data_IF_879334359497
#
_entry.id   IF_879334359497
#
_cell.length_a   1.000
_cell.length_b   1.000
_cell.length_c   1.000
_cell.angle_alpha   90.00
_cell.angle_beta   90.00
_cell.angle_gamma   90.00
#
_symmetry.space_group_name_H-M   'P 1'
#
loop_
_entity.id
_entity.type
_entity.pdbx_description
1 polymer ?
#
# COMPACT_ATOMS: atom_id res chain seq x y z
N UNK A 1 45.56 -10.68 -1.22
CA UNK A 1 44.18 -10.72 -1.84
C UNK A 1 43.34 -10.31 -1.05
N UNK A 2 43.49 -8.51 -1.25
CA UNK A 2 42.78 -7.59 0.00
C UNK A 2 41.15 -7.72 -0.60
N UNK A 3 40.55 -8.61 0.21
CA UNK A 3 38.84 -7.94 0.03
C UNK A 3 38.41 -6.28 -0.14
N UNK A 4 38.21 -5.85 -1.31
CA UNK A 4 37.81 -4.72 -1.17
C UNK A 4 36.16 -5.02 -0.72
N UNK A 5 36.44 -4.09 0.38
CA UNK A 5 35.48 -3.95 1.55
C UNK A 5 33.97 -2.76 0.59
N UNK A 6 33.26 -3.15 -0.04
CA UNK A 6 32.63 -2.35 -0.74
C UNK A 6 31.92 -1.61 -0.02
N UNK A 7 32.22 -0.19 0.06
CA UNK A 7 31.42 0.97 0.64
C UNK A 7 29.96 0.84 1.00
N UNK A 8 29.30 0.94 2.40
CA UNK A 8 28.59 0.73 2.53
C UNK A 8 27.37 1.60 1.32
N UNK A 9 26.49 1.36 0.98
CA UNK A 9 25.71 2.17 -0.02
C UNK A 9 25.00 3.20 0.21
N UNK A 10 24.86 4.35 -0.49
CA UNK A 10 24.59 5.49 0.39
C UNK A 10 22.79 4.97 0.38
N UNK A 11 21.98 6.59 0.71
CA UNK A 11 20.86 6.46 1.24
C UNK A 11 20.37 6.88 -0.28
N UNK A 12 20.80 7.77 -0.77
CA UNK A 12 20.16 8.21 -2.85
C UNK A 12 20.57 7.02 -3.17
N UNK A 13 21.58 5.78 -3.27
CA UNK A 13 21.21 4.40 -3.97
C UNK A 13 20.51 3.53 -4.05
N UNK A 14 20.32 3.84 -2.46
CA UNK A 14 19.17 2.78 -2.37
C UNK A 14 17.46 3.27 -2.67
N UNK A 15 17.49 4.57 -2.84
CA UNK A 15 16.50 5.04 -3.22
C UNK A 15 15.85 5.28 -4.57
N UNK A 16 17.24 5.29 -5.58
CA UNK A 16 17.39 5.18 -6.71
C UNK A 16 16.75 4.01 -7.18
N UNK A 17 17.64 2.31 -6.36
CA UNK A 17 17.15 1.22 -6.85
C UNK A 17 15.46 1.36 -6.24
N UNK A 18 14.97 1.19 -5.51
CA UNK A 18 13.76 1.45 -4.75
C UNK A 18 13.00 1.70 -6.21
N UNK A 19 13.12 3.12 -6.66
CA UNK A 19 12.23 3.52 -7.08
C UNK A 19 12.10 3.17 -8.38
N UNK A 20 12.68 2.47 -8.81
CA UNK A 20 13.39 1.29 -10.26
C UNK A 20 12.45 0.38 -10.10
N UNK A 21 12.49 -0.72 -8.92
CA UNK A 21 11.21 -1.47 -8.87
C UNK A 21 9.73 -1.03 -8.79
N UNK A 22 9.84 0.13 -8.76
CA UNK A 22 8.15 0.74 -8.20
C UNK A 22 7.91 0.73 -9.45
N UNK A 23 8.51 1.53 -10.52
CA UNK A 23 8.22 1.81 -12.02
C UNK A 23 8.18 0.21 -12.76
N UNK A 24 8.83 -0.90 -12.67
CA UNK A 24 8.84 -1.95 -12.86
C UNK A 24 7.73 -2.69 -12.54
N UNK A 25 7.37 -2.64 -11.12
CA UNK A 25 6.29 -2.84 -10.60
C UNK A 25 4.55 -2.31 -11.62
N UNK A 26 4.67 -1.07 -11.35
CA UNK A 26 3.87 -0.30 -11.81
C UNK A 26 3.58 -1.46 -13.54
N UNK A 27 5.07 -0.43 -14.08
CA UNK A 27 4.58 -1.37 -15.42
C UNK A 27 4.07 -2.82 -15.91
N UNK A 28 4.42 -3.82 -14.92
CA UNK A 28 3.52 -4.88 -15.12
C UNK A 28 1.86 -5.08 -14.64
N UNK A 29 1.67 -3.95 -13.44
CA UNK A 29 0.39 -3.73 -13.14
C UNK A 29 -0.33 -3.16 -14.58
N UNK A 30 0.35 -2.13 -15.24
CA UNK A 30 -0.68 -1.41 -16.33
C UNK A 30 -0.60 -2.34 -17.51
N UNK A 31 0.17 -3.33 -17.63
CA UNK A 31 0.34 -4.03 -18.47
C UNK A 31 -0.86 -4.70 -18.40
N UNK A 32 -1.84 -5.42 -17.28
CA UNK A 32 -2.43 -5.81 -16.48
C UNK A 32 -4.37 -4.98 -16.83
N UNK A 33 -3.63 -3.54 -16.69
CA UNK A 33 -4.83 -2.59 -16.88
C UNK A 33 -4.06 -1.44 -16.87
N UNK A 34 -4.29 -1.03 -18.49
CA UNK A 34 -3.48 0.16 -19.07
C UNK A 34 -4.41 1.04 -17.68
N UNK A 35 -2.98 2.29 -17.44
CA UNK A 35 -2.93 3.58 -16.68
C UNK A 35 -3.90 2.94 -15.35
N UNK A 36 -3.56 2.23 -14.94
CA UNK A 36 -4.51 1.65 -13.71
C UNK A 36 -3.36 2.39 -12.18
N UNK A 37 -1.70 2.52 -11.88
CA UNK A 37 -1.08 3.04 -11.37
C UNK A 37 -0.85 4.17 -11.79
N UNK A 38 0.40 4.80 -10.99
CA UNK A 38 1.19 5.60 -10.94
C UNK A 38 2.44 4.95 -11.22
N UNK A 39 3.78 5.65 -11.45
CA UNK A 39 4.95 5.00 -11.22
C UNK A 39 5.71 4.62 -9.74
N UNK A 40 4.92 4.80 -9.45
CA UNK A 40 4.55 4.75 -7.49
C UNK A 40 4.17 3.50 -7.03
N UNK A 41 3.24 3.00 -8.32
CA UNK A 41 1.80 1.70 -7.91
C UNK A 41 0.91 2.43 -7.42
N UNK A 42 0.36 3.61 -7.18
CA UNK A 42 -0.45 4.05 -6.52
C UNK A 42 -1.66 4.02 -7.36
N UNK A 43 -2.48 4.08 -7.17
CA UNK A 43 -4.01 4.14 -8.14
C UNK A 43 -4.06 5.59 -8.75
N UNK A 44 -4.37 5.76 -9.92
CA UNK A 44 -4.58 6.82 -10.97
C UNK A 44 -6.09 7.12 -11.03
N UNK A 45 -6.00 8.13 -10.08
CA UNK A 45 -7.40 8.80 -10.25
C UNK A 45 -7.57 9.35 -12.04
N UNK A 46 -7.32 9.70 -12.41
CA UNK A 46 -7.55 10.59 -13.75
C UNK A 46 -7.70 9.08 -14.81
N UNK A 47 -7.39 8.06 -14.15
CA UNK A 47 -7.51 6.81 -15.03
C UNK A 47 -9.70 6.57 -14.88
N UNK A 48 -9.66 6.35 -13.60
CA UNK A 48 -11.16 6.33 -13.78
C UNK A 48 -12.33 7.57 -14.35
N UNK A 49 -11.98 8.81 -14.44
CA UNK A 49 -12.15 9.46 -15.18
C UNK A 49 -12.57 9.53 -16.52
N UNK A 50 -11.11 9.38 -17.19
CA UNK A 50 -10.81 8.89 -18.64
C UNK A 50 -11.58 7.10 -19.05
N UNK A 51 -11.83 6.79 -18.06
CA UNK A 51 -13.29 5.35 -18.61
C UNK A 51 -14.21 5.16 -17.85
N UNK A 52 -14.61 6.52 -18.04
CA UNK A 52 -15.99 7.20 -17.11
C UNK A 52 -16.71 5.77 -16.01
N UNK A 53 -15.77 6.17 -15.20
CA UNK A 53 -16.05 5.53 -14.17
C UNK A 53 -16.99 6.13 -13.01
N UNK A 54 -15.97 7.73 -13.09
CA UNK A 54 -17.04 9.36 -12.12
C UNK A 54 -16.93 10.19 -13.49
N UNK A 55 -17.31 11.29 -13.37
CA UNK A 55 -17.18 12.66 -13.89
C UNK A 55 -15.97 13.48 -13.55
N UNK A 56 -15.67 13.70 -14.53
CA UNK A 56 -14.48 15.07 -14.37
C UNK A 56 -14.76 15.91 -13.22
N UNK A 57 -16.00 16.28 -12.81
CA UNK A 57 -16.13 17.53 -11.65
C UNK A 57 -15.96 16.49 -10.58
N UNK A 58 -16.14 15.26 -9.96
CA UNK A 58 -15.44 14.68 -8.85
C UNK A 58 -14.14 14.14 -9.05
N UNK A 59 -13.87 14.08 -10.06
CA UNK A 59 -12.43 13.43 -9.76
C UNK A 59 -11.29 15.17 -9.98
N UNK A 60 -11.69 16.17 -10.26
CA UNK A 60 -10.91 17.43 -10.18
C UNK A 60 -11.17 17.88 -8.70
N UNK A 61 -12.08 17.75 -8.44
CA UNK A 61 -12.44 18.08 -6.84
C UNK A 61 -11.94 17.17 -5.82
N UNK A 62 -11.21 15.59 -5.77
CA UNK A 62 -10.66 15.12 -5.19
C UNK A 62 -9.36 15.36 -5.62
N UNK A 63 -8.99 15.73 -6.91
CA UNK A 63 -7.58 16.32 -6.70
C UNK A 63 -7.10 17.47 -5.98
N UNK A 64 -8.30 18.39 -5.96
CA UNK A 64 -8.54 19.41 -5.50
C UNK A 64 -8.10 19.02 -3.58
N UNK A 65 -8.79 18.35 -3.10
CA UNK A 65 -8.78 18.13 -1.79
C UNK A 65 -7.34 17.32 -1.55
N UNK A 66 -6.90 16.95 -2.30
CA UNK A 66 -5.46 16.48 -2.22
C UNK A 66 -4.46 17.21 -1.97
N UNK A 67 -4.69 18.20 -2.72
CA UNK A 67 -3.94 19.66 -3.10
C UNK A 67 -3.68 20.37 -1.91
N UNK A 68 -5.23 20.79 -1.68
CA UNK A 68 -5.51 21.92 -0.08
C UNK A 68 -5.06 21.12 1.05
N UNK A 69 -4.70 19.95 0.86
CA UNK A 69 -4.21 19.38 2.39
C UNK A 69 -3.12 19.30 2.54
N UNK A 70 -2.24 19.26 0.67
CA UNK A 70 -0.56 18.99 0.80
C UNK A 70 -0.55 20.53 1.62
N UNK A 71 -0.68 21.43 0.85
CA UNK A 71 -0.78 23.29 0.91
C UNK A 71 -0.90 23.28 2.54
N UNK A 72 -2.03 22.90 3.41
CA UNK A 72 -2.05 23.04 4.77
C UNK A 72 -0.82 22.20 5.37
N UNK A 73 -0.22 21.22 5.10
CA UNK A 73 0.85 20.44 5.66
C UNK A 73 2.07 20.78 5.76
N UNK A 74 2.19 21.51 4.56
CA UNK A 74 3.62 22.33 3.30
C UNK A 74 3.44 23.86 4.87
N UNK A 75 2.62 24.09 4.85
CA UNK A 75 2.54 25.64 5.62
C UNK A 75 2.53 26.75 3.89
N UNK A 76 2.08 26.14 3.17
CA UNK A 76 2.11 27.07 1.70
C UNK A 76 0.49 27.85 1.81
N UNK A 77 -0.17 27.62 2.63
CA UNK A 77 -1.62 28.45 2.77
C UNK A 77 -0.96 29.82 3.31
N UNK A 78 0.02 29.67 3.99
CA UNK A 78 0.50 31.06 4.64
C UNK A 78 1.45 32.03 3.95
N UNK A 79 1.28 31.72 2.77
CA UNK A 79 2.42 32.12 1.74
C UNK A 79 1.53 33.41 1.09
N UNK A 80 1.99 34.34 0.99
CA UNK A 80 1.30 35.86 0.13
C UNK A 80 1.60 35.06 -1.36
N UNK A 81 2.50 34.83 -1.94
CA UNK A 81 2.66 34.78 -3.48
C UNK A 81 2.80 33.10 -4.21
N UNK A 82 2.11 32.53 -5.24
CA UNK A 82 2.09 32.15 -5.80
C UNK A 82 3.23 31.19 -5.99
N UNK A 83 4.43 31.82 -6.17
CA UNK A 83 5.83 31.50 -6.53
C UNK A 83 6.09 31.02 -4.87
N UNK A 84 6.21 31.84 -3.91
CA UNK A 84 6.53 31.39 -2.32
C UNK A 84 5.83 29.72 -2.26
N UNK A 85 4.27 29.98 -2.19
CA UNK A 85 3.13 28.50 -2.19
C UNK A 85 4.11 27.57 -2.64
N UNK A 86 3.96 27.64 -4.18
CA UNK A 86 5.48 26.76 -4.95
C UNK A 86 6.28 26.11 -4.05
N UNK A 87 7.20 27.20 -3.71
CA UNK A 87 8.70 26.75 -3.64
C UNK A 87 8.43 25.83 -1.98
N UNK A 88 7.53 26.56 -1.15
CA UNK A 88 7.16 25.67 0.40
C UNK A 88 6.77 24.22 0.00
N UNK A 89 5.93 24.04 -1.14
CA UNK A 89 5.18 22.68 -1.53
C UNK A 89 6.42 22.12 -2.32
N UNK A 90 7.38 22.24 -3.00
CA UNK A 90 8.60 21.80 -3.27
C UNK A 90 9.44 20.94 -2.14
N UNK A 91 9.30 22.16 -1.91
CA UNK A 91 10.30 21.49 -0.16
C UNK A 91 9.63 20.75 0.64
N UNK A 92 8.40 20.91 0.88
CA UNK A 92 8.04 19.90 1.89
C UNK A 92 7.80 18.57 1.41
N UNK A 93 7.75 18.21 -0.04
CA UNK A 93 7.27 17.40 -1.09
C UNK A 93 9.17 16.24 -1.10
N UNK A 94 9.48 17.44 -1.13
CA UNK A 94 11.04 16.75 -1.22
C UNK A 94 11.41 16.06 0.18
N UNK A 95 10.94 16.89 1.42
CA UNK A 95 11.27 16.07 2.89
C UNK A 95 10.44 14.93 2.66
N UNK A 96 9.35 15.05 2.09
CA UNK A 96 8.24 13.65 2.83
C UNK A 96 8.96 12.79 1.69
N UNK A 97 10.04 12.71 0.47
CA UNK A 97 10.57 11.93 -0.01
C UNK A 97 11.84 11.45 0.69
N UNK A 98 11.80 12.19 1.85
CA UNK A 98 12.82 11.83 2.89
C UNK A 98 13.02 11.06 3.83
N UNK A 99 11.60 10.88 4.13
CA UNK A 99 10.83 10.14 5.66
C UNK A 99 10.85 8.44 4.92
N UNK A 100 11.92 7.90 6.45
CA UNK A 100 11.46 6.45 6.43
C UNK A 100 10.25 5.77 6.38
N UNK A 101 9.48 6.62 6.71
CA UNK A 101 7.78 6.07 6.90
C UNK A 101 7.41 5.98 5.69
N UNK A 102 7.82 7.09 4.25
CA UNK A 102 7.04 6.45 3.14
C UNK A 102 7.78 5.87 2.07
N UNK A 103 9.41 5.70 2.70
CA UNK A 103 10.52 4.72 1.98
C UNK A 103 9.41 3.26 2.09
N UNK A 104 8.98 3.02 3.52
CA UNK A 104 8.51 1.91 4.35
C UNK A 104 7.07 1.33 3.35
N UNK A 105 5.89 2.76 3.05
CA UNK A 105 5.64 2.25 2.20
C UNK A 105 5.67 1.76 0.70
N UNK A 106 6.70 2.20 0.46
CA UNK A 106 7.66 1.63 -0.69
C UNK A 106 7.89 0.18 -0.43
N UNK A 107 8.40 0.15 0.22
CA UNK A 107 9.36 -1.03 0.24
C UNK A 107 8.10 -2.25 0.89
N UNK A 108 6.67 -1.76 1.58
CA UNK A 108 5.87 -3.08 1.91
C UNK A 108 5.41 -3.23 0.45
N UNK A 109 4.86 -2.02 -0.25
CA UNK A 109 4.45 -2.99 -1.99
C UNK A 109 5.25 -3.50 -2.72
N UNK A 110 6.77 -3.08 -2.87
CA UNK A 110 7.53 -4.32 -3.70
C UNK A 110 7.23 -5.14 -2.91
N UNK A 111 7.65 -5.83 -1.81
CA UNK A 111 7.61 -7.36 -1.06
C UNK A 111 6.54 -7.74 -1.21
N UNK A 112 5.06 -7.39 -0.83
CA UNK A 112 4.00 -7.63 -1.70
C UNK A 112 3.75 -7.86 -2.92
N UNK A 113 4.34 -7.00 -3.50
CA UNK A 113 4.27 -7.51 -4.98
C UNK A 113 5.04 -9.09 -5.63
N UNK A 114 6.30 -8.22 -5.07
CA UNK A 114 7.85 -9.70 -5.12
C UNK A 114 6.67 -11.26 -5.22
N UNK A 115 6.11 -11.58 -3.77
CA UNK A 115 5.61 -12.81 -3.71
C UNK A 115 4.30 -12.64 -4.12
N UNK A 116 3.29 -12.03 -4.27
CA UNK A 116 2.18 -12.40 -4.48
C UNK A 116 1.66 -11.60 -5.86
N UNK A 117 2.05 -10.99 -6.61
CA UNK A 117 2.06 -9.69 -7.58
C UNK A 117 1.92 -10.90 -8.62
N UNK A 118 1.56 -12.35 -8.93
CA UNK A 118 0.81 -12.74 -10.11
C UNK A 118 0.06 -13.24 -9.34
N UNK A 119 -0.52 -13.86 -8.56
CA UNK A 119 -2.03 -14.16 -7.90
C UNK A 119 -3.12 -13.30 -7.36
N UNK A 120 -2.21 -11.92 -7.26
CA UNK A 120 -3.19 -11.03 -6.58
C UNK A 120 -2.89 -9.58 -7.03
N UNK A 121 -3.63 -9.33 -7.27
CA UNK A 121 -3.31 -7.44 -7.83
C UNK A 121 -3.35 -6.77 -6.43
N UNK A 122 -1.72 -6.20 -6.18
CA UNK A 122 -1.28 -5.62 -5.20
C UNK A 122 -1.12 -4.26 -6.19
N UNK A 123 -1.39 -3.31 -5.02
CA UNK A 123 -1.84 -1.79 -5.35
C UNK A 123 -1.29 -0.61 -4.50
N UNK A 124 -1.47 -0.14 -4.19
CA UNK A 124 -1.35 1.11 -3.78
C UNK A 124 -2.55 1.89 -3.55
N UNK A 125 -3.30 2.50 -2.99
CA UNK A 125 -4.61 3.51 -3.54
C UNK A 125 -3.96 4.80 -3.60
N UNK A 126 -5.45 5.17 -4.59
CA UNK A 126 -4.70 6.85 -4.14
C UNK A 126 -4.33 7.90 -3.40
N UNK A 127 -3.44 9.12 -3.45
CA UNK A 127 -3.29 9.91 -2.96
C UNK A 127 -4.95 10.14 -1.92
N UNK A 128 -5.64 10.45 -2.56
CA UNK A 128 -7.12 10.61 -2.08
C UNK A 128 -7.71 9.80 -0.72
N UNK A 129 -7.14 8.38 -0.91
CA UNK A 129 -7.78 7.49 -0.41
C UNK A 129 -7.03 7.27 0.80
N UNK A 130 -5.64 6.83 0.44
CA UNK A 130 -4.64 7.45 1.71
C UNK A 130 -4.50 8.49 2.65
N UNK A 131 -4.72 10.25 2.11
CA UNK A 131 -4.87 11.09 2.66
C UNK A 131 -6.52 10.95 3.70
N UNK A 132 -7.34 10.58 3.25
CA UNK A 132 -8.67 10.55 3.46
C UNK A 132 -8.98 9.80 4.75
N UNK A 133 -8.21 8.23 4.30
CA UNK A 133 -9.03 7.03 4.59
C UNK A 133 -7.99 6.84 5.42
N UNK A 134 -6.49 6.44 5.62
CA UNK A 134 -5.26 6.34 5.99
C UNK A 134 -5.24 4.60 5.70
N UNK A 135 -5.35 4.14 3.95
CA UNK A 135 -4.88 2.88 3.73
C UNK A 135 -4.14 3.27 2.51
N UNK A 136 -3.01 2.43 2.67
CA UNK A 136 -1.65 2.64 2.05
C UNK A 136 -1.96 1.56 0.63
N UNK A 137 -2.80 0.38 0.83
CA UNK A 137 -2.89 -0.93 -0.34
C UNK A 137 -3.82 -1.64 0.35
N UNK A 138 -4.38 -2.43 -0.89
CA UNK A 138 -5.15 -3.16 -0.64
C UNK A 138 -4.85 -4.66 -2.06
N UNK A 139 -5.55 -5.56 -1.75
CA UNK A 139 -5.26 -7.01 -2.15
C UNK A 139 -6.71 -7.50 -2.80
N UNK A 140 -6.33 -7.81 -4.30
CA UNK A 140 -7.56 -8.37 -4.98
C UNK A 140 -6.72 -9.88 -5.19
N UNK A 141 -7.47 -10.76 -5.14
CA UNK A 141 -7.29 -12.32 -5.12
C UNK A 141 -7.88 -12.97 -6.76
N UNK A 142 -6.89 -12.93 -7.87
CA UNK A 142 -7.17 -13.15 -9.30
C UNK A 142 -7.79 -14.02 -9.81
N UNK A 143 -8.09 -15.13 -8.52
CA UNK A 143 -8.54 -16.04 -8.87
C UNK A 143 -10.15 -16.07 -8.41
N UNK A 144 -10.87 -15.50 -7.53
CA UNK A 144 -11.80 -15.60 -6.47
C UNK A 144 -12.46 -13.85 -7.19
N UNK A 145 -11.57 -12.92 -7.70
CA UNK A 145 -11.84 -11.56 -7.26
C UNK A 145 -12.18 -11.21 -6.15
N UNK A 146 -11.98 -11.61 -4.45
CA UNK A 146 -12.46 -11.32 -3.76
C UNK A 146 -11.18 -10.55 -3.18
N UNK A 147 -11.92 -9.40 -2.36
CA UNK A 147 -10.78 -8.48 -1.97
C UNK A 147 -10.20 -8.69 -0.40
N UNK A 148 -8.97 -8.35 0.10
CA UNK A 148 -8.47 -9.31 1.40
C UNK A 148 -9.23 -8.07 2.27
N UNK A 149 -8.49 -7.10 2.58
CA UNK A 149 -8.30 -6.00 2.99
C UNK A 149 -7.78 -4.65 2.62
N UNK A 150 -7.93 -3.67 3.32
CA UNK A 150 -6.83 -2.64 3.22
C UNK A 150 -5.44 -2.93 3.96
N UNK A 151 -4.87 -2.32 3.90
CA UNK A 151 -3.35 -1.67 5.06
C UNK A 151 -3.17 -0.60 5.43
N UNK A 152 -2.89 -0.66 6.20
CA UNK A 152 -1.89 0.81 6.72
C UNK A 152 -0.65 0.50 7.39
N UNK A 153 0.26 0.71 6.80
CA UNK A 153 1.84 0.53 6.82
C UNK A 153 2.76 1.70 7.63
N UNK A 154 3.28 1.54 8.88
CA UNK A 154 3.68 2.61 9.49
C UNK A 154 5.47 1.74 10.08
N UNK A 155 6.45 2.94 9.67
CA UNK A 155 7.48 2.45 10.90
C UNK A 155 7.27 3.40 12.34
N UNK A 156 7.28 2.77 13.28
CA UNK A 156 6.85 3.09 15.01
C UNK A 156 7.41 2.03 15.62
N UNK A 157 7.92 2.97 16.65
CA UNK A 157 7.96 1.77 17.82
C UNK A 157 6.96 1.78 18.96
N UNK A 158 5.94 2.55 18.18
CA UNK A 158 4.78 3.03 19.14
C UNK A 158 3.07 2.82 18.37
N UNK A 159 3.34 1.49 17.78
CA UNK A 159 1.90 1.19 17.17
C UNK A 159 0.28 1.27 17.66
N UNK A 160 0.28 1.68 19.27
CA UNK A 160 -0.89 1.75 19.77
C UNK A 160 -1.69 2.88 18.99
N UNK A 161 -1.68 4.30 18.02
CA UNK A 161 -2.31 5.17 18.15
C UNK A 161 -2.68 4.86 16.34
N UNK A 162 -2.17 3.93 15.71
CA UNK A 162 -2.14 3.34 14.24
C UNK A 162 -3.29 2.07 15.25
N UNK A 163 -3.19 1.35 15.99
CA UNK A 163 -4.28 0.15 16.78
C UNK A 163 -5.75 1.03 16.69
N UNK A 164 -5.66 2.04 17.50
CA UNK A 164 -6.93 2.82 17.94
C UNK A 164 -7.36 3.20 16.82
N UNK A 165 -6.94 3.83 15.72
CA UNK A 165 -7.43 4.06 14.21
C UNK A 165 -8.08 3.45 13.54
N UNK A 166 -7.42 2.11 13.25
CA UNK A 166 -7.66 0.73 12.67
C UNK A 166 -9.13 0.29 13.16
N UNK A 167 -8.82 -0.26 14.43
CA UNK A 167 -10.07 -0.06 15.36
C UNK A 167 -11.28 0.38 15.32
N UNK A 168 -11.66 1.81 15.15
CA UNK A 168 -11.91 2.62 14.62
C UNK A 168 -13.06 2.57 13.71
N UNK A 169 -12.54 2.58 12.50
CA UNK A 169 -12.91 2.47 11.24
C UNK A 169 -13.61 0.87 11.39
N UNK A 170 -12.65 0.23 11.68
CA UNK A 170 -13.65 -1.48 11.61
C UNK A 170 -14.82 -1.30 12.45
N UNK A 171 -14.78 -1.12 13.48
CA UNK A 171 -16.10 -0.47 14.30
C UNK A 171 -17.30 0.29 13.61
N UNK A 172 -16.74 1.10 12.61
CA UNK A 172 -17.54 1.87 12.27
C UNK A 172 -18.20 1.34 10.77
N UNK A 173 -17.62 0.24 10.38
CA UNK A 173 -18.14 -0.65 9.18
C UNK A 173 -16.73 -0.84 8.08
N UNK A 174 -15.81 -0.64 8.37
CA UNK A 174 -14.44 -0.58 7.54
C UNK A 174 -14.23 -0.02 6.79
N UNK A 175 -13.08 -0.02 6.04
CA UNK A 175 -12.61 1.18 5.56
C UNK A 175 -13.40 0.80 3.83
N UNK A 176 -13.19 2.21 3.25
CA UNK A 176 -14.12 2.02 1.95
C UNK A 176 -12.49 2.63 0.38
N UNK A 177 -12.29 1.95 -0.27
CA UNK A 177 -11.46 2.41 -1.05
C UNK A 177 -12.70 3.20 -3.02
N UNK A 178 -12.33 4.85 -2.98
CA UNK A 178 -13.16 5.54 -3.71
C UNK A 178 -12.96 5.15 -5.56
N UNK A 179 -11.59 4.64 -5.27
CA UNK A 179 -10.70 4.39 -5.90
C UNK A 179 -9.47 3.13 -6.39
N UNK A 180 -10.54 2.27 -6.49
CA UNK A 180 -10.35 0.97 -5.89
C UNK A 180 -10.45 -0.07 -7.29
N UNK A 181 -10.03 -1.56 -7.30
CA UNK A 181 -10.00 -1.74 -8.41
C UNK A 181 -10.22 -3.69 -8.07
N UNK A 182 -11.08 -4.10 -8.88
CA UNK A 182 -11.60 -5.66 -8.55
C UNK A 182 -10.78 -6.40 -9.76
N UNK A 183 -10.55 -7.99 -9.44
CA UNK A 183 -10.53 -8.83 -10.45
C UNK A 183 -12.00 -9.68 -10.84
N UNK A 184 -12.24 -9.53 -12.51
CA UNK A 184 -13.12 -10.42 -12.39
C UNK A 184 -12.86 -11.49 -13.59
N UNK A 185 -13.29 -12.67 -12.46
CA UNK A 185 -12.82 -13.88 -13.11
C UNK A 185 -13.81 -14.42 -14.05
N UNK A 186 -14.96 -13.95 -14.61
CA UNK A 186 -15.29 -13.97 -15.55
C UNK A 186 -14.68 -13.41 -17.10
N UNK A 187 -14.07 -12.28 -16.80
CA UNK A 187 -13.75 -12.01 -17.86
C UNK A 187 -12.26 -11.89 -18.24
N UNK A 188 -11.70 -12.56 -17.11
CA UNK A 188 -9.96 -12.75 -16.62
C UNK A 188 -9.74 -11.42 -16.56
N UNK A 189 -9.94 -10.34 -16.16
CA UNK A 189 -9.79 -8.72 -16.50
C UNK A 189 -9.64 -7.81 -15.34
N UNK A 190 -8.92 -6.85 -15.20
CA UNK A 190 -8.94 -6.06 -14.02
C UNK A 190 -9.90 -5.15 -14.34
N UNK A 191 -10.90 -4.57 -13.42
CA UNK A 191 -12.12 -3.59 -13.48
C UNK A 191 -12.00 -3.06 -12.16
N UNK A 192 -11.85 -1.21 -12.72
CA UNK A 192 -12.18 -0.35 -11.66
C UNK A 192 -13.42 -0.21 -11.32
N UNK A 193 -13.58 -0.40 -10.05
CA UNK A 193 -14.36 0.16 -9.13
C UNK A 193 -14.18 0.53 -7.47
N UNK A 194 -15.14 1.27 -6.91
CA UNK A 194 -15.24 1.79 -5.33
C UNK A 194 -15.58 -0.13 -4.79
N UNK A 195 -14.63 0.06 -3.76
CA UNK A 195 -14.72 -0.85 -2.87
C UNK A 195 -15.18 -0.49 -1.18
N UNK A 196 -16.02 -1.63 -0.69
CA UNK A 196 -16.59 -1.04 0.49
C UNK A 196 -16.22 -1.66 1.37
N UNK A 197 -16.81 -1.12 3.16
CA UNK A 197 -16.67 -2.45 4.18
C UNK A 197 -15.65 -3.63 3.88
N UNK A 198 -14.26 -3.21 3.38
CA UNK A 198 -13.07 -3.78 3.70
C UNK A 198 -12.62 -3.67 5.32
N UNK A 199 -12.35 -4.55 5.98
CA UNK A 199 -11.14 -4.64 6.84
C UNK A 199 -10.48 -4.19 6.57
N UNK A 200 -9.83 -3.31 7.65
CA UNK A 200 -8.38 -2.47 7.54
C UNK A 200 -7.85 -3.50 9.06
N UNK A 201 -6.12 -3.50 8.26
CA UNK A 201 -5.22 -4.20 9.32
C UNK A 201 -3.98 -3.10 9.25
N UNK A 202 -3.72 -2.91 10.35
CA UNK A 202 -2.14 -2.20 10.67
C UNK A 202 -0.79 -3.13 9.94
N UNK A 203 0.63 -2.44 9.81
CA UNK A 203 1.63 -3.34 9.95
C UNK A 203 2.27 -2.06 10.09
N UNK A 204 3.36 -2.54 11.97
CA UNK A 204 4.28 -1.96 12.48
C UNK A 204 5.42 -2.55 11.94
N UNK A 205 6.44 -1.74 12.21
CA UNK A 205 7.78 -2.20 12.02
C UNK A 205 8.47 -1.43 12.82
N UNK A 206 9.41 -1.68 13.42
CA UNK A 206 10.70 -1.02 14.55
C UNK A 206 11.33 -0.57 13.44
N UNK A 207 12.13 0.62 13.31
CA UNK A 207 13.01 1.28 13.18
C UNK A 207 14.55 0.20 12.53
N UNK A 208 14.98 -0.36 13.72
CA UNK A 208 16.07 -1.55 13.63
C UNK A 208 15.54 -2.59 12.50
N UNK A 209 14.18 -3.31 12.15
CA UNK A 209 13.66 -4.06 11.45
C UNK A 209 13.46 -3.92 9.54
N UNK A 210 13.03 -2.35 10.14
CA UNK A 210 13.27 -1.63 8.67
C UNK A 210 14.32 -1.41 8.38
N UNK A 211 15.61 -0.68 9.26
CA UNK A 211 17.42 -0.72 8.39
C UNK A 211 17.89 -2.11 7.85
N UNK A 212 16.88 -3.55 8.65
CA UNK A 212 17.63 -4.47 8.41
C UNK A 212 17.01 -5.06 7.25
N UNK A 213 15.98 -4.78 7.41
CA UNK A 213 14.91 -5.17 5.31
C UNK A 213 15.69 -4.64 4.26
N UNK A 214 15.86 -3.12 4.36
CA UNK A 214 16.17 -2.56 3.37
C UNK A 214 17.62 -2.45 3.33
N UNK A 215 18.56 -3.48 4.23
CA UNK A 215 19.96 -3.32 3.65
C UNK A 215 20.08 -5.03 3.56
N UNK A 216 19.07 -5.38 3.36
CA UNK A 216 19.30 -7.39 3.07
C UNK A 216 17.95 -7.55 1.40
N UNK A 217 17.34 -6.41 1.61
CA UNK A 217 16.63 -6.29 0.38
C UNK A 217 16.62 -6.72 -1.45
N UNK A 218 16.29 -7.78 -1.76
CA UNK A 218 16.75 -8.22 -3.04
C UNK A 218 16.43 -6.91 -4.19
N UNK A 219 17.23 -6.74 -5.25
CA UNK A 219 16.95 -6.36 -6.33
C UNK A 219 16.31 -7.09 -7.41
N UNK A 220 15.75 -8.22 -7.12
CA UNK A 220 14.92 -8.90 -8.19
C UNK A 220 13.83 -9.32 -7.91
N UNK A 221 12.75 -8.96 -8.63
CA UNK A 221 11.15 -8.81 -8.20
C UNK A 221 10.97 -10.39 -8.02
N UNK A 222 11.30 -11.51 -8.96
CA UNK A 222 11.27 -12.99 -8.38
C UNK A 222 12.02 -13.45 -7.87
N UNK A 223 12.50 -13.20 -6.83
CA UNK A 223 13.49 -13.76 -6.37
C UNK A 223 13.75 -12.65 -4.64
N UNK A 224 12.77 -12.54 -4.04
CA UNK A 224 12.93 -12.41 -2.78
C UNK A 224 14.22 -12.80 -1.71
N UNK A 225 14.62 -12.04 -1.29
CA UNK A 225 15.76 -12.74 0.32
C UNK A 225 14.74 -13.65 1.09
N UNK A 226 16.01 -14.37 1.84
CA UNK A 226 15.43 -14.45 3.32
C UNK A 226 14.33 -13.47 4.10
N UNK A 227 15.36 -12.03 4.64
CA UNK A 227 14.77 -11.25 4.87
C UNK A 227 13.79 -10.60 4.80
N UNK A 228 13.65 -10.78 3.56
CA UNK A 228 12.19 -10.29 3.33
C UNK A 228 11.11 -11.31 3.00
N UNK A 229 11.36 -12.72 2.72
CA UNK A 229 9.86 -14.01 2.77
C UNK A 229 10.08 -13.91 4.66
N UNK A 230 10.92 -13.43 5.58
CA UNK A 230 11.05 -13.38 7.18
C UNK A 230 9.58 -12.55 7.65
N UNK A 231 10.12 -11.30 6.89
CA UNK A 231 9.45 -10.09 7.49
C UNK A 231 7.92 -10.17 6.68
N UNK A 232 7.56 -10.95 5.62
CA UNK A 232 6.69 -11.25 5.03
C UNK A 232 5.58 -12.32 6.00
N UNK A 233 6.02 -13.20 6.39
CA UNK A 233 5.49 -14.36 7.21
C UNK A 233 4.86 -13.49 8.30
N UNK A 234 5.88 -12.44 8.87
CA UNK A 234 6.12 -11.55 10.50
C UNK A 234 4.25 -10.76 9.98
N UNK A 235 4.32 -10.08 8.40
CA UNK A 235 3.23 -9.69 8.20
C UNK A 235 2.02 -10.27 8.21
N UNK A 236 2.11 -10.97 7.64
CA UNK A 236 0.81 -12.21 7.86
C UNK A 236 0.37 -12.65 9.00
N UNK A 237 1.28 -13.06 9.91
CA UNK A 237 1.45 -13.89 11.26
C UNK A 237 0.62 -12.28 11.88
N UNK A 238 0.76 -11.06 12.03
CA UNK A 238 0.39 -9.81 12.32
C UNK A 238 -0.85 -9.97 11.62
N UNK A 239 -1.85 -9.92 10.29
CA UNK A 239 -2.87 -9.62 10.05
C UNK A 239 -3.86 -11.04 10.48
N UNK A 240 -3.37 -12.37 10.67
CA UNK A 240 -4.07 -13.02 11.03
C UNK A 240 -4.21 -12.62 12.98
N UNK A 241 -3.70 -12.51 13.79
CA UNK A 241 -3.89 -11.94 14.98
C UNK A 241 -5.10 -11.13 15.28
N UNK A 242 -4.85 -10.24 14.43
CA UNK A 242 -5.85 -8.85 14.01
C UNK A 242 -7.01 -9.61 13.53
N UNK A 243 -6.97 -10.10 12.70
CA UNK A 243 -8.38 -10.83 12.10
C UNK A 243 -9.02 -11.75 13.00
N UNK A 244 -8.20 -12.49 13.67
CA UNK A 244 -9.01 -13.05 14.83
C UNK A 244 -9.73 -12.20 16.47
N UNK A 245 -9.08 -11.09 16.20
CA UNK A 245 -9.37 -10.15 17.75
C UNK A 245 -10.61 -9.39 17.30
N UNK A 246 -10.74 -8.82 15.93
CA UNK A 246 -11.68 -8.47 15.51
C UNK A 246 -13.07 -9.47 15.05
N UNK A 247 -12.96 -10.41 14.88
CA UNK A 247 -13.81 -11.92 14.88
C UNK A 247 -14.66 -11.81 16.23
N UNK A 248 -13.40 -12.20 17.33
CA UNK A 248 -14.55 -11.91 18.37
C UNK A 248 -14.89 -11.25 19.23
N UNK A 249 -14.77 -9.75 18.21
CA UNK A 249 -15.32 -8.39 19.24
C UNK A 249 -16.71 -8.37 18.54
N UNK A 250 -17.46 -8.04 19.60
CA UNK A 250 -18.93 -7.99 19.48
C UNK A 250 -19.37 -6.54 18.97
N UNK A 251 -18.73 -5.56 19.00
CA UNK A 251 -18.93 -4.48 18.47
C UNK A 251 -18.75 -4.73 16.86
N UNK A 252 -17.99 -5.33 15.91
CA UNK A 252 -17.74 -5.41 14.89
C UNK A 252 -18.81 -5.79 14.31
N UNK A 253 -19.60 -4.86 12.99
CA UNK A 253 -20.77 -4.70 12.27
C UNK A 253 -20.50 -6.34 11.81
N UNK A 254 -21.61 -6.94 11.77
CA UNK A 254 -22.29 -7.77 10.59
C UNK A 254 -21.27 -8.50 9.33
N UNK A 255 -21.31 -7.05 8.32
CA UNK A 255 -20.99 -6.70 7.44
C UNK A 255 -19.24 -7.17 7.02
N UNK A 256 -18.62 -6.49 8.43
CA UNK A 256 -16.73 -7.21 8.45
C UNK A 256 -16.89 -8.13 8.62
N UNK A 257 -17.79 -8.81 9.64
CA UNK A 257 -17.62 -9.76 10.05
C UNK A 257 -17.57 -11.05 9.27
N UNK A 258 -18.17 -10.87 8.10
CA UNK A 258 -18.41 -11.68 6.64
C UNK A 258 -16.92 -11.29 5.95
N UNK A 259 -16.76 -10.12 5.93
CA UNK A 259 -15.61 -10.29 4.91
C UNK A 259 -14.18 -10.13 5.88
N UNK A 260 -14.11 -10.73 7.05
CA UNK A 260 -13.17 -10.91 7.71
C UNK A 260 -12.87 -12.46 7.58
N UNK A 261 -13.81 -13.10 7.54
CA UNK A 261 -14.16 -14.40 7.09
C UNK A 261 -14.03 -14.60 5.51
N UNK A 262 -13.53 -13.93 4.75
CA UNK A 262 -13.75 -13.96 3.73
C UNK A 262 -11.52 -14.01 3.45
N UNK A 263 -11.51 -12.90 4.34
CA UNK A 263 -10.09 -12.89 4.07
C UNK A 263 -9.41 -14.19 5.05
N UNK A 264 -9.87 -14.87 5.39
CA UNK A 264 -9.17 -16.29 6.18
C UNK A 264 -8.41 -17.48 5.16
N UNK A 265 -9.04 -17.82 4.19
CA UNK A 265 -8.75 -18.14 2.72
C UNK A 265 -7.97 -17.32 1.86
N UNK A 266 -8.04 -16.17 1.65
CA UNK A 266 -6.69 -15.36 0.91
C UNK A 266 -4.95 -15.31 2.25
N UNK A 267 -5.57 -15.73 3.61
CA UNK A 267 -4.20 -14.96 4.00
C UNK A 267 -3.86 -16.67 4.22
N UNK A 268 -4.63 -17.47 4.07
CA UNK A 268 -4.07 -19.12 4.12
C UNK A 268 -3.90 -19.04 2.68
N UNK A 269 -3.99 -18.53 1.36
CA UNK A 269 -3.59 -18.15 0.39
C UNK A 269 -2.15 -17.96 0.26
N UNK A 270 -2.44 -16.33 0.61
CA UNK A 270 -0.96 -15.33 0.76
C UNK A 270 0.43 -16.88 1.42
N UNK A 271 0.19 -17.14 2.48
CA UNK A 271 0.80 -17.70 3.22
C UNK A 271 1.39 -19.13 2.27
N UNK A 272 0.33 -20.13 1.76
CA UNK A 272 0.62 -21.17 0.62
C UNK A 272 1.60 -20.68 -0.61
N UNK A 273 0.93 -19.41 -1.32
CA UNK A 273 2.18 -18.70 -1.96
C UNK A 273 3.93 -19.19 -1.51
N UNK A 274 3.85 -18.18 -0.44
CA UNK A 274 4.70 -17.97 0.34
C UNK A 274 5.94 -19.44 0.12
N UNK A 275 4.64 -20.59 0.78
CA UNK A 275 5.30 -21.71 1.21
C UNK A 275 6.19 -22.60 -0.29
N UNK A 276 5.59 -22.61 -1.06
CA UNK A 276 5.03 -23.57 -2.31
C UNK A 276 6.08 -23.03 -3.10
N UNK A 277 6.13 -21.50 -3.51
CA UNK A 277 7.39 -20.59 -4.23
C UNK A 277 8.89 -21.23 -3.64
N UNK A 278 8.43 -20.62 -2.40
CA UNK A 278 10.47 -20.38 -1.71
C UNK A 278 10.74 -21.46 -0.38
N UNK A 279 9.71 -21.92 -0.16
CA UNK A 279 10.08 -22.51 0.72
C UNK A 279 9.84 -22.26 2.42
N UNK A 280 9.52 -21.40 2.79
CA UNK A 280 9.35 -20.59 4.09
C UNK A 280 7.99 -20.47 4.59
#
# INVERSE_FOLDING_TARGET
>A
MEEQIASPESMEQKREKINRLMEKISDSINKECPSLVDSEGRIDMDAFEANGIYDNEKVALDKLCVQNQEEFWSGADDEDTVEKKKEALDIWRKEQEDKESLLFEKIAHILFYKILGKEFLVARTSSRDDQKRGIDHFFVDKDTGEIVCGIDAVETDNINPKKLKVREIDENGGATIEYGAVYNPKTASIERKKIEHIPLFYLGISKKEFRNLLANMSEDIGHPSETELEFFGGMIRSMETQREALLKDENIRSKIKENLKKSDMTLARMKGIRYERFGY
#
